data_IF_044644752141
#
_entry.id   IF_044644752141
#
_cell.length_a   1.000
_cell.length_b   1.000
_cell.length_c   1.000
_cell.angle_alpha   90.00
_cell.angle_beta   90.00
_cell.angle_gamma   90.00
#
_symmetry.space_group_name_H-M   'P 1'
#
loop_
_entity.id
_entity.type
_entity.pdbx_description
1 polymer ?
#
# COMPACT_ATOMS: atom_id res chain seq x y z
N UNK A 1 -12.34 -71.65 -41.90
CA UNK A 1 -12.25 -73.31 -41.63
C UNK A 1 -12.37 -73.71 -40.79
N UNK A 2 -13.00 -75.16 -41.89
CA UNK A 2 -13.80 -76.19 -41.57
C UNK A 2 -13.42 -77.03 -40.44
N UNK A 3 -14.53 -77.30 -39.43
CA UNK A 3 -13.90 -79.02 -37.66
C UNK A 3 -13.11 -79.79 -38.68
N UNK A 4 -13.10 -80.09 -39.90
CA UNK A 4 -11.75 -81.24 -40.69
C UNK A 4 -10.55 -80.84 -40.86
N UNK A 5 -10.15 -79.64 -41.27
CA UNK A 5 -9.44 -78.41 -41.34
C UNK A 5 -8.50 -78.50 -39.48
N UNK A 6 -9.34 -77.98 -38.92
CA UNK A 6 -8.98 -77.77 -37.42
C UNK A 6 -8.38 -79.32 -36.90
N UNK A 7 -9.40 -79.96 -37.24
CA UNK A 7 -8.93 -81.41 -36.58
C UNK A 7 -7.04 -82.00 -37.09
N UNK A 8 -7.73 -81.83 -38.52
CA UNK A 8 -5.73 -82.38 -38.97
C UNK A 8 -5.18 -81.34 -38.65
N UNK A 9 -4.66 -80.34 -38.15
CA UNK A 9 -3.93 -79.05 -37.74
C UNK A 9 -3.77 -79.71 -36.17
N UNK A 10 -4.44 -79.92 -35.47
CA UNK A 10 -4.38 -80.60 -34.24
C UNK A 10 -3.78 -81.51 -33.87
N UNK A 11 -3.88 -82.75 -34.94
CA UNK A 11 -3.28 -83.99 -34.68
C UNK A 11 -1.70 -83.90 -35.10
N UNK A 12 -1.36 -82.80 -35.93
CA UNK A 12 0.10 -82.98 -36.31
C UNK A 12 0.66 -82.02 -35.35
N UNK A 13 0.16 -81.40 -34.13
CA UNK A 13 0.56 -80.62 -33.65
C UNK A 13 0.97 -81.38 -32.22
N UNK A 14 2.06 -81.26 -31.38
CA UNK A 14 2.58 -82.32 -30.38
C UNK A 14 1.43 -81.27 -29.21
N UNK A 15 1.65 -82.28 -27.81
CA UNK A 15 0.86 -81.49 -26.47
C UNK A 15 1.10 -80.47 -25.89
N UNK A 16 2.35 -80.39 -26.53
CA UNK A 16 3.42 -78.83 -25.65
C UNK A 16 3.33 -77.74 -26.91
N UNK A 17 3.00 -77.81 -27.88
CA UNK A 17 3.32 -76.81 -29.38
C UNK A 17 2.06 -75.87 -28.58
N UNK A 18 2.36 -74.46 -29.14
CA UNK A 18 1.47 -73.56 -29.07
C UNK A 18 0.46 -73.15 -29.79
N UNK A 19 -0.25 -73.18 -29.40
CA UNK A 19 -1.94 -73.07 -30.51
C UNK A 19 -1.89 -71.82 -31.58
N UNK A 20 -1.38 -70.80 -30.64
CA UNK A 20 -1.47 -69.60 -31.30
C UNK A 20 -0.60 -69.34 -32.78
N UNK A 21 0.45 -70.05 -32.71
CA UNK A 21 1.64 -70.35 -33.54
C UNK A 21 1.13 -71.48 -34.66
N UNK A 22 1.01 -72.24 -34.00
CA UNK A 22 -0.11 -73.27 -35.13
C UNK A 22 -0.79 -72.63 -35.84
N UNK A 23 -1.88 -71.92 -35.24
CA UNK A 23 -3.03 -70.67 -35.96
C UNK A 23 -2.37 -69.74 -36.85
N UNK A 24 -1.36 -69.22 -36.77
CA UNK A 24 -0.70 -67.99 -36.97
C UNK A 24 -0.95 -68.15 -38.92
N UNK A 25 -0.28 -69.28 -39.59
CA UNK A 25 -1.04 -69.50 -40.84
C UNK A 25 -2.42 -69.97 -41.50
N UNK A 26 -2.93 -70.22 -40.89
CA UNK A 26 -4.29 -71.01 -40.93
C UNK A 26 -5.66 -69.40 -41.57
N UNK A 27 -6.34 -70.29 -42.34
CA UNK A 27 -7.10 -69.46 -42.92
C UNK A 27 -7.86 -68.78 -41.40
N UNK A 28 -8.18 -69.30 -40.94
CA UNK A 28 -8.98 -68.51 -39.39
C UNK A 28 -8.24 -67.17 -39.57
N UNK A 29 -7.10 -67.54 -39.10
CA UNK A 29 -5.76 -65.85 -38.31
C UNK A 29 -6.07 -65.02 -40.09
N UNK A 30 -5.96 -65.58 -40.78
CA UNK A 30 -5.99 -64.78 -42.10
C UNK A 30 -7.41 -63.93 -41.99
N UNK A 31 -8.41 -65.07 -42.28
CA UNK A 31 -9.95 -64.50 -41.54
C UNK A 31 -9.63 -63.21 -40.99
N UNK A 32 -9.46 -63.35 -39.73
CA UNK A 32 -9.52 -62.43 -38.59
C UNK A 32 -8.89 -61.15 -38.36
N UNK A 33 -7.44 -61.31 -39.38
CA UNK A 33 -6.48 -60.30 -40.18
C UNK A 33 -7.70 -59.26 -41.43
N UNK A 34 -7.99 -60.33 -42.12
CA UNK A 34 -9.07 -59.61 -42.86
C UNK A 34 -10.46 -59.18 -42.48
N UNK A 35 -10.93 -59.50 -41.47
CA UNK A 35 -12.05 -59.18 -40.26
C UNK A 35 -12.24 -57.81 -40.09
N UNK A 36 -10.91 -56.97 -40.16
CA UNK A 36 -10.86 -55.41 -40.27
C UNK A 36 -10.74 -55.11 -38.41
N UNK A 37 -10.20 -56.15 -37.24
CA UNK A 37 -9.81 -56.20 -36.70
C UNK A 37 -8.51 -55.99 -36.23
N UNK A 38 -7.76 -55.57 -37.28
CA UNK A 38 -6.24 -54.83 -36.47
C UNK A 38 -6.34 -53.17 -36.73
N UNK A 39 -5.35 -52.87 -36.03
CA UNK A 39 -5.53 -51.62 -35.58
C UNK A 39 -5.63 -51.10 -37.33
N UNK A 40 -4.65 -51.43 -38.12
CA UNK A 40 -4.52 -50.62 -39.44
C UNK A 40 -6.07 -50.43 -40.25
N UNK A 41 -6.58 -52.03 -40.52
CA UNK A 41 -8.44 -51.53 -40.71
C UNK A 41 -8.81 -50.43 -39.67
N UNK A 42 -8.72 -50.43 -38.37
CA UNK A 42 -9.67 -49.64 -37.43
C UNK A 42 -9.37 -48.01 -37.88
N UNK A 43 -7.51 -47.85 -38.21
CA UNK A 43 -7.42 -46.31 -38.63
C UNK A 43 -8.11 -46.55 -39.75
N UNK A 44 -8.02 -47.40 -40.87
CA UNK A 44 -8.54 -47.37 -42.24
C UNK A 44 -10.55 -46.97 -42.05
N UNK A 45 -11.02 -47.35 -40.99
CA UNK A 45 -12.35 -47.59 -41.02
C UNK A 45 -13.00 -46.12 -40.44
N UNK A 46 -11.41 -45.34 -39.91
CA UNK A 46 -11.94 -44.24 -39.22
C UNK A 46 -11.93 -43.05 -40.11
N UNK A 47 -11.33 -43.37 -41.20
CA UNK A 47 -10.62 -42.26 -42.44
C UNK A 47 -12.11 -42.72 -43.65
N UNK A 48 -12.44 -44.07 -43.97
CA UNK A 48 -13.31 -43.87 -45.02
C UNK A 48 -14.72 -44.50 -44.34
N UNK A 49 -14.90 -44.13 -43.08
CA UNK A 49 -16.39 -44.76 -42.96
C UNK A 49 -17.03 -43.94 -42.28
N UNK A 50 -18.21 -43.27 -42.69
CA UNK A 50 -18.73 -41.96 -42.30
C UNK A 50 -19.27 -42.04 -40.67
N UNK A 51 -19.66 -43.19 -40.85
CA UNK A 51 -21.38 -43.40 -39.60
C UNK A 51 -20.23 -43.90 -38.48
N UNK A 52 -18.70 -44.25 -39.03
CA UNK A 52 -18.35 -44.80 -37.92
C UNK A 52 -17.27 -43.74 -37.61
N UNK A 53 -16.75 -42.73 -38.25
CA UNK A 53 -16.15 -41.32 -37.77
C UNK A 53 -17.22 -40.45 -36.85
N UNK A 54 -18.27 -40.68 -37.03
CA UNK A 54 -19.20 -40.01 -36.82
C UNK A 54 -19.71 -40.26 -35.20
N UNK A 55 -19.92 -41.20 -34.82
CA UNK A 55 -19.42 -42.13 -33.66
C UNK A 55 -18.86 -42.13 -32.79
N UNK A 56 -17.12 -41.97 -33.23
CA UNK A 56 -15.59 -42.02 -32.73
C UNK A 56 -15.79 -40.45 -32.63
N UNK A 57 -16.22 -39.28 -33.08
CA UNK A 57 -16.39 -38.13 -32.88
C UNK A 57 -16.98 -37.31 -31.70
N UNK A 58 -18.62 -38.52 -31.60
CA UNK A 58 -19.35 -37.99 -30.69
C UNK A 58 -18.77 -38.32 -29.20
N UNK A 59 -18.10 -39.51 -29.55
CA UNK A 59 -17.62 -40.19 -28.21
C UNK A 59 -16.37 -39.51 -27.26
N UNK A 60 -15.60 -38.81 -28.41
CA UNK A 60 -14.42 -37.57 -28.26
C UNK A 60 -15.26 -36.49 -27.52
N UNK A 61 -16.03 -35.77 -28.48
CA UNK A 61 -16.48 -34.70 -27.85
C UNK A 61 -17.14 -34.95 -26.60
N UNK A 62 -18.08 -35.76 -26.30
CA UNK A 62 -18.45 -36.15 -24.81
C UNK A 62 -16.86 -36.04 -23.84
N UNK A 63 -16.13 -37.01 -23.91
CA UNK A 63 -14.68 -36.75 -22.95
C UNK A 63 -14.20 -35.35 -23.20
N UNK A 64 -14.40 -34.91 -24.29
CA UNK A 64 -13.23 -33.49 -24.36
C UNK A 64 -14.48 -32.88 -24.21
N UNK A 65 -15.51 -32.14 -23.81
CA UNK A 65 -16.66 -31.73 -23.63
C UNK A 65 -16.52 -31.53 -21.63
N UNK A 66 -16.49 -33.28 -20.96
CA UNK A 66 -16.38 -33.29 -19.94
C UNK A 66 -15.11 -33.15 -19.12
N UNK A 67 -13.88 -33.08 -20.08
CA UNK A 67 -12.98 -32.55 -19.57
C UNK A 67 -12.39 -31.08 -19.51
N UNK A 68 -13.41 -30.34 -20.76
CA UNK A 68 -13.28 -28.67 -20.32
C UNK A 68 -14.11 -28.49 -19.34
N UNK A 69 -15.35 -29.13 -19.19
CA UNK A 69 -16.05 -28.67 -18.09
C UNK A 69 -15.61 -28.71 -16.63
N UNK A 70 -14.35 -29.98 -16.53
CA UNK A 70 -14.00 -29.65 -15.31
C UNK A 70 -12.81 -28.79 -15.07
N UNK A 71 -12.24 -28.75 -16.27
CA UNK A 71 -11.01 -27.84 -16.46
C UNK A 71 -11.26 -26.25 -15.79
N UNK A 72 -12.48 -26.27 -16.39
CA UNK A 72 -13.40 -24.43 -16.01
C UNK A 72 -13.45 -24.51 -14.94
N UNK A 73 -14.43 -25.82 -14.03
CA UNK A 73 -14.90 -25.48 -12.87
C UNK A 73 -13.73 -25.28 -11.81
N UNK A 74 -12.44 -26.51 -12.01
CA UNK A 74 -11.73 -25.82 -10.89
C UNK A 74 -10.48 -25.22 -11.20
N UNK A 75 -10.30 -24.38 -12.35
CA UNK A 75 -9.18 -23.40 -12.75
C UNK A 75 -9.69 -22.37 -13.42
N UNK A 76 -10.53 -22.40 -13.97
CA UNK A 76 -11.23 -20.71 -15.03
C UNK A 76 -11.47 -19.70 -13.73
N UNK A 77 -11.59 -19.93 -12.40
CA UNK A 77 -12.12 -18.96 -11.16
C UNK A 77 -10.79 -18.64 -10.77
N UNK A 78 -9.52 -19.34 -10.69
CA UNK A 78 -8.29 -19.41 -10.51
C UNK A 78 -7.40 -17.92 -11.10
N UNK A 79 -7.72 -18.33 -12.30
CA UNK A 79 -7.12 -17.71 -13.77
C UNK A 79 -7.98 -16.66 -13.82
N UNK A 80 -9.31 -16.41 -13.43
CA UNK A 80 -9.78 -14.89 -13.53
C UNK A 80 -9.59 -14.17 -12.94
N UNK A 81 -9.48 -14.70 -11.56
CA UNK A 81 -9.14 -13.75 -9.92
C UNK A 81 -8.32 -12.66 -10.21
N UNK A 82 -6.88 -12.88 -10.60
CA UNK A 82 -5.96 -11.81 -11.03
C UNK A 82 -6.45 -10.82 -11.94
N UNK A 83 -7.36 -11.26 -12.94
CA UNK A 83 -7.24 -10.54 -14.12
C UNK A 83 -8.86 -9.47 -13.38
N UNK A 84 -9.77 -10.34 -12.72
CA UNK A 84 -10.88 -9.15 -12.24
C UNK A 84 -10.26 -8.67 -10.93
N UNK A 85 -9.29 -9.15 -10.22
CA UNK A 85 -8.53 -8.02 -9.26
C UNK A 85 -7.56 -7.00 -10.29
N UNK A 86 -6.95 -6.85 -10.97
CA UNK A 86 -6.55 -5.73 -12.16
C UNK A 86 -7.56 -4.54 -12.81
N UNK A 87 -8.31 -5.37 -13.32
CA UNK A 87 -9.34 -4.40 -14.23
C UNK A 87 -10.58 -4.27 -13.93
N UNK A 88 -10.86 -4.94 -12.37
CA UNK A 88 -12.44 -4.51 -12.06
C UNK A 88 -12.56 -4.73 -10.20
N UNK A 89 -11.23 -3.75 -9.53
CA UNK A 89 -11.71 -3.87 -8.22
C UNK A 89 -13.01 -3.82 -7.45
N UNK A 90 -13.98 -2.97 -7.98
CA UNK A 90 -15.25 -2.54 -7.54
C UNK A 90 -16.48 -3.29 -7.54
N UNK A 91 -16.20 -4.74 -8.41
CA UNK A 91 -16.44 -5.74 -8.87
C UNK A 91 -17.01 -7.05 -8.21
N UNK A 92 -15.60 -6.50 -7.42
CA UNK A 92 -15.30 -8.06 -5.92
C UNK A 92 -16.89 -7.96 -5.23
N UNK A 93 -17.40 -8.98 -5.71
CA UNK A 93 -18.89 -9.07 -4.78
C UNK A 93 -19.10 -10.06 -3.62
N UNK A 94 -18.01 -10.73 -3.58
CA UNK A 94 -17.42 -11.43 -2.03
C UNK A 94 -17.38 -10.61 -0.94
N UNK A 95 -18.75 -10.94 0.19
CA UNK A 95 -18.72 -9.99 1.28
C UNK A 95 -17.48 -10.31 2.11
N UNK A 96 -16.91 -11.32 2.31
CA UNK A 96 -15.54 -11.31 2.70
C UNK A 96 -14.51 -10.51 2.41
N UNK A 97 -14.43 -10.23 0.69
CA UNK A 97 -13.00 -9.30 0.07
C UNK A 97 -13.68 -8.29 0.37
N UNK A 98 -14.75 -8.03 0.63
CA UNK A 98 -15.22 -6.35 0.51
C UNK A 98 -15.01 -6.04 1.91
N UNK A 99 -15.10 -7.04 2.60
CA UNK A 99 -14.31 -6.59 3.98
C UNK A 99 -13.43 -6.28 4.45
N UNK A 100 -12.05 -7.25 3.46
CA UNK A 100 -10.80 -7.09 3.76
C UNK A 100 -10.61 -5.85 3.20
N UNK A 101 -10.78 -5.52 1.72
CA UNK A 101 -10.48 -3.82 1.38
C UNK A 101 -11.06 -2.68 2.52
N UNK A 102 -12.35 -3.01 3.02
CA UNK A 102 -12.99 -2.11 4.33
C UNK A 102 -11.75 -1.91 5.10
N UNK A 103 -11.02 -2.85 5.66
CA UNK A 103 -10.53 -3.13 6.56
C UNK A 103 -8.72 -3.15 5.96
N UNK A 104 -8.74 -3.30 4.85
CA UNK A 104 -7.07 -2.57 4.70
C UNK A 104 -6.73 -1.37 4.53
N UNK A 105 -8.48 -1.00 4.11
CA UNK A 105 -8.50 0.77 4.18
C UNK A 105 -8.70 1.59 4.92
N UNK A 106 -9.28 0.79 6.12
CA UNK A 106 -9.38 1.21 8.00
C UNK A 106 -7.92 0.76 8.38
N UNK A 107 -6.95 -0.31 8.39
CA UNK A 107 -5.98 0.10 8.71
C UNK A 107 -4.69 0.93 8.12
N UNK A 108 -5.10 1.75 6.92
CA UNK A 108 -4.07 2.46 5.83
C UNK A 108 -4.52 3.80 6.54
N UNK A 109 -5.69 4.21 7.11
CA UNK A 109 -5.83 5.27 7.26
C UNK A 109 -5.63 5.37 9.26
N UNK A 110 -5.78 4.15 9.69
CA UNK A 110 -5.64 4.10 10.95
C UNK A 110 -3.84 4.21 10.90
N UNK A 111 -2.93 3.78 10.19
CA UNK A 111 -1.80 4.14 10.00
C UNK A 111 -1.13 5.07 10.07
N UNK A 112 -1.77 5.92 8.76
CA UNK A 112 -1.68 7.68 8.62
C UNK A 112 -2.21 7.83 9.98
N UNK A 113 -2.65 7.74 10.40
CA UNK A 113 -3.65 8.14 11.63
C UNK A 113 -2.32 8.58 12.83
N UNK A 114 -2.13 7.12 13.05
CA UNK A 114 -0.90 6.82 14.19
C UNK A 114 0.24 7.37 13.98
N UNK A 115 0.87 7.57 12.63
CA UNK A 115 2.60 8.50 12.04
C UNK A 115 2.12 9.69 12.26
N UNK A 116 0.73 10.40 11.86
CA UNK A 116 0.67 11.89 12.49
C UNK A 116 0.51 11.99 13.77
N UNK A 117 0.05 11.13 14.32
CA UNK A 117 0.19 11.03 16.11
C UNK A 117 1.37 11.65 16.55
N UNK A 118 2.28 10.08 16.19
CA UNK A 118 3.44 10.21 16.55
C UNK A 118 4.27 11.37 15.95
N UNK A 119 4.20 11.89 14.42
CA UNK A 119 4.66 13.07 14.37
C UNK A 119 4.53 14.45 15.51
N UNK A 120 3.23 14.24 15.61
CA UNK A 120 2.06 15.57 16.36
C UNK A 120 3.13 15.33 18.24
N UNK A 121 3.22 14.44 18.63
CA UNK A 121 3.75 14.17 19.74
C UNK A 121 5.49 14.92 19.74
N UNK A 122 6.13 14.10 18.78
CA UNK A 122 7.36 14.32 18.62
C UNK A 122 7.92 15.68 18.67
N UNK A 123 6.91 16.82 17.30
CA UNK A 123 6.80 18.30 17.14
C UNK A 123 6.29 19.40 18.77
N UNK A 124 5.77 18.48 19.48
CA UNK A 124 5.03 18.71 20.66
C UNK A 124 6.23 18.28 21.92
N UNK A 125 7.06 18.04 21.96
CA UNK A 125 8.20 17.82 22.44
C UNK A 125 9.20 18.78 22.19
N UNK A 126 9.60 18.57 20.54
CA UNK A 126 10.97 19.79 20.07
C UNK A 126 10.31 21.38 20.40
N UNK A 127 8.71 21.46 20.35
CA UNK A 127 8.64 22.98 20.57
C UNK A 127 8.61 23.21 22.06
N UNK A 128 7.99 22.27 22.92
CA UNK A 128 8.36 22.55 24.42
C UNK A 128 9.39 23.16 24.75
N UNK A 129 10.31 22.37 24.65
CA UNK A 129 12.25 22.16 24.18
C UNK A 129 12.20 24.24 23.98
N UNK A 130 11.73 24.40 22.63
CA UNK A 130 12.06 25.65 22.33
C UNK A 130 10.95 26.57 23.27
N UNK A 131 9.98 26.48 24.13
CA UNK A 131 9.54 27.12 24.70
C UNK A 131 8.32 27.69 23.95
N UNK A 132 7.89 26.80 22.99
CA UNK A 132 6.84 27.60 22.18
C UNK A 132 4.95 27.03 22.70
N UNK A 133 3.86 27.56 22.73
CA UNK A 133 2.92 27.02 22.87
C UNK A 133 2.44 25.85 22.02
N UNK A 134 1.54 24.39 22.53
CA UNK A 134 1.12 23.58 21.89
C UNK A 134 0.21 24.14 20.64
N UNK A 135 -0.45 25.11 21.18
CA UNK A 135 -1.67 25.90 20.07
C UNK A 135 -0.76 26.00 18.60
N UNK A 136 0.58 26.34 19.05
CA UNK A 136 1.02 26.47 17.49
C UNK A 136 1.47 25.68 16.60
N UNK A 137 2.29 24.26 17.41
CA UNK A 137 2.59 22.89 16.72
C UNK A 137 1.51 22.44 15.84
N UNK A 138 -0.08 22.19 16.50
CA UNK A 138 -0.80 21.77 15.55
C UNK A 138 -1.18 22.26 14.26
N UNK A 139 -0.62 23.76 14.23
CA UNK A 139 -1.04 24.21 12.93
C UNK A 139 0.24 24.14 11.93
N UNK A 140 1.91 23.75 12.42
CA UNK A 140 2.68 23.89 11.80
C UNK A 140 3.05 22.03 11.05
N UNK A 141 2.19 21.43 11.49
CA UNK A 141 2.41 19.98 11.24
C UNK A 141 2.53 19.87 9.59
N UNK A 142 3.84 19.52 9.00
CA UNK A 142 3.90 19.04 7.36
C UNK A 142 3.66 17.96 7.02
N UNK A 143 4.44 17.40 6.58
CA UNK A 143 4.18 16.12 5.59
C UNK A 143 5.48 15.02 6.05
N UNK A 144 6.09 15.76 6.82
CA UNK A 144 7.81 15.25 7.44
C UNK A 144 8.02 16.22 8.72
N UNK A 145 8.77 15.42 9.74
CA UNK A 145 9.14 16.29 10.77
C UNK A 145 10.57 17.00 10.61
N UNK A 146 11.27 17.14 10.02
CA UNK A 146 12.34 17.60 9.41
C UNK A 146 11.68 19.04 8.78
N UNK A 147 10.61 18.63 8.01
CA UNK A 147 9.90 20.20 7.46
C UNK A 147 9.54 20.70 8.57
N UNK A 148 8.59 20.13 9.59
CA UNK A 148 8.03 20.41 11.16
C UNK A 148 9.25 21.25 11.68
N UNK A 149 9.96 20.67 11.58
CA UNK A 149 10.99 21.51 12.83
C UNK A 149 11.62 22.56 12.31
N UNK A 150 11.96 22.60 10.91
CA UNK A 150 12.44 24.22 10.20
C UNK A 150 10.97 25.30 10.90
N UNK A 151 10.20 24.60 10.35
CA UNK A 151 9.12 26.29 10.73
C UNK A 151 8.64 26.22 12.22
N UNK A 152 8.94 25.07 13.18
CA UNK A 152 8.81 25.34 14.57
C UNK A 152 10.37 26.27 14.74
N UNK A 153 11.21 26.07 14.14
CA UNK A 153 12.58 27.16 14.69
C UNK A 153 12.32 28.75 13.74
N UNK A 154 11.59 28.86 12.89
CA UNK A 154 11.65 29.65 12.03
C UNK A 154 10.84 30.38 13.52
N UNK A 155 9.92 30.40 13.80
CA UNK A 155 8.73 30.91 14.72
C UNK A 155 9.34 30.79 16.50
N UNK A 156 10.00 29.81 16.78
CA UNK A 156 11.28 30.10 18.26
C UNK A 156 12.44 31.47 17.46
N UNK A 157 12.55 31.95 16.60
CA UNK A 157 13.38 32.74 16.39
C UNK A 157 12.66 34.18 16.10
N UNK A 158 11.45 33.94 15.35
CA UNK A 158 11.09 35.04 15.62
C UNK A 158 9.78 35.72 16.29
N UNK A 159 9.54 34.61 17.23
CA UNK A 159 9.00 34.91 19.04
C UNK A 159 9.90 35.49 19.75
N UNK A 160 10.83 34.96 19.67
CA UNK A 160 12.13 35.48 20.55
C UNK A 160 11.90 37.08 20.05
N UNK A 161 12.45 37.19 19.07
CA UNK A 161 12.64 38.94 18.89
C UNK A 161 11.43 39.43 19.02
N UNK A 162 10.02 39.29 18.87
CA UNK A 162 8.95 39.94 19.35
C UNK A 162 8.70 39.91 21.17
N UNK A 163 9.56 38.97 21.84
CA UNK A 163 9.54 39.03 23.31
C UNK A 163 10.87 39.88 23.41
N UNK A 164 11.73 39.98 22.56
CA UNK A 164 12.77 41.09 23.28
C UNK A 164 12.50 42.69 22.60
N UNK A 165 11.49 42.65 21.69
CA UNK A 165 11.23 44.17 21.30
C UNK A 165 10.06 44.38 22.46
N UNK A 166 8.90 43.80 22.74
CA UNK A 166 8.05 44.31 23.77
C UNK A 166 8.67 44.24 24.97
N UNK A 167 9.66 43.39 25.40
CA UNK A 167 10.38 43.48 26.69
C UNK A 167 11.38 44.82 26.64
N UNK A 168 11.67 45.70 25.46
CA UNK A 168 13.04 46.81 25.68
C UNK A 168 12.01 47.94 25.59
N UNK A 169 10.81 47.67 24.59
CA UNK A 169 9.46 48.04 24.66
C UNK A 169 9.41 48.68 26.40
N UNK A 170 8.44 47.74 27.36
CA UNK A 170 8.03 47.62 28.05
C UNK A 170 9.16 48.70 29.20
N UNK A 171 11.15 48.07 28.74
CA UNK A 171 12.10 48.59 29.73
C UNK A 171 12.03 50.40 29.69
N UNK A 172 11.80 50.66 28.20
CA UNK A 172 11.77 52.23 27.48
C UNK A 172 10.44 53.01 28.47
N UNK A 173 9.41 52.02 28.85
CA UNK A 173 8.06 53.03 29.09
C UNK A 173 8.05 53.21 30.70
N UNK A 174 8.50 52.02 30.97
CA UNK A 174 9.13 51.86 32.79
C UNK A 174 10.36 52.82 32.86
N UNK A 175 10.88 53.43 32.08
CA UNK A 175 12.37 53.75 32.46
C UNK A 175 12.02 55.49 32.57
N UNK A 176 12.04 56.10 34.09
CA UNK A 176 11.85 57.40 34.04
C UNK A 176 12.49 58.04 33.70
N UNK A 177 12.53 58.94 32.68
CA UNK A 177 13.24 59.90 31.89
C UNK A 177 13.46 60.67 32.84
N UNK A 178 14.49 61.44 33.82
CA UNK A 178 14.45 62.60 34.60
C UNK A 178 14.26 63.65 33.21
N UNK A 179 13.33 64.78 33.86
CA UNK A 179 13.24 65.92 32.67
C UNK A 179 14.30 66.53 31.98
N UNK A 180 13.82 67.26 30.95
CA UNK A 180 14.68 68.10 30.22
C UNK A 180 15.02 69.24 31.08
N UNK A 181 16.46 69.60 31.54
CA UNK A 181 16.87 70.88 31.81
C UNK A 181 16.57 72.23 30.90
N UNK A 182 16.76 73.12 31.51
CA UNK A 182 16.90 74.97 31.10
C UNK A 182 17.24 75.14 29.55
N UNK A 183 18.30 73.70 29.08
CA UNK A 183 18.55 74.25 27.96
C UNK A 183 18.37 73.07 27.16
N UNK A 184 17.29 72.41 27.38
CA UNK A 184 16.57 71.55 26.35
C UNK A 184 17.47 70.36 26.22
N UNK A 185 19.04 70.05 27.25
CA UNK A 185 19.53 69.03 27.15
C UNK A 185 19.11 67.61 28.05
N UNK A 186 19.41 66.87 27.77
CA UNK A 186 18.85 65.21 29.20
C UNK A 186 19.62 65.13 30.24
N UNK A 187 18.95 65.64 31.47
CA UNK A 187 19.87 66.20 32.75
C UNK A 187 19.98 64.65 33.68
N UNK A 188 20.91 64.25 33.95
CA UNK A 188 21.29 62.57 34.41
C UNK A 188 20.23 63.00 36.04
N UNK A 189 20.05 61.75 36.08
CA UNK A 189 18.96 61.45 37.89
C UNK A 189 19.46 62.20 38.50
N UNK A 190 21.06 62.06 38.79
CA UNK A 190 21.40 62.67 39.85
C UNK A 190 22.04 64.72 39.53
N UNK A 191 21.69 64.83 38.50
CA UNK A 191 21.18 66.65 38.33
C UNK A 191 19.99 66.54 38.60
N UNK A 192 19.17 66.30 38.27
CA UNK A 192 17.52 66.53 38.46
C UNK A 192 17.12 66.45 40.11
N UNK A 193 17.79 65.32 40.73
CA UNK A 193 17.78 65.27 42.69
C UNK A 193 18.31 66.76 42.87
N UNK A 194 19.46 67.25 42.74
CA UNK A 194 20.28 68.33 42.79
C UNK A 194 19.35 69.49 42.57
N UNK A 195 19.23 69.46 41.18
CA UNK A 195 18.26 71.31 40.56
C UNK A 195 17.18 71.10 42.00
N UNK A 196 16.40 69.80 41.83
CA UNK A 196 15.06 69.86 42.80
C UNK A 196 15.70 70.10 44.48
N UNK A 197 16.96 69.82 44.77
CA UNK A 197 17.19 70.13 46.10
C UNK A 197 17.50 71.67 46.00
N UNK A 198 18.13 72.43 45.14
CA UNK A 198 18.65 73.34 44.84
C UNK A 198 17.48 74.48 45.16
N UNK A 199 16.00 74.03 44.57
CA UNK A 199 15.01 75.00 44.31
C UNK A 199 14.38 74.82 45.28
N UNK A 200 14.55 74.31 46.51
CA UNK A 200 14.40 73.95 48.01
C UNK A 200 15.10 74.64 48.72
N UNK A 201 16.12 75.06 48.87
CA UNK A 201 16.82 76.29 49.14
C UNK A 201 17.04 77.42 48.51
N UNK A 202 16.37 78.29 49.29
CA UNK A 202 15.59 80.24 49.15
C UNK A 202 17.16 80.23 50.06
N UNK A 203 17.99 80.86 49.85
CA UNK A 203 18.77 81.76 50.72
C UNK A 203 18.34 82.95 51.43
N UNK A 204 18.37 83.11 52.95
CA UNK A 204 17.71 84.19 53.20
C UNK A 204 17.83 85.50 52.55
N UNK A 205 16.85 86.25 52.21
CA UNK A 205 16.67 87.50 51.66
C UNK A 205 18.06 88.58 51.97
N UNK A 206 18.98 89.27 51.87
CA UNK A 206 19.91 89.78 51.87
C UNK A 206 19.32 91.37 52.29
N UNK A 207 19.65 91.79 53.86
CA UNK A 207 18.70 93.12 53.93
C UNK A 207 19.38 93.99 53.60
N UNK A 208 21.04 93.86 52.94
CA UNK A 208 21.11 95.09 52.71
C UNK A 208 21.26 94.81 50.77
N UNK A 209 21.05 94.57 50.46
CA UNK A 209 20.52 95.15 48.86
C UNK A 209 20.35 96.22 48.41
N UNK A 210 20.97 97.25 47.93
CA UNK A 210 20.76 98.44 47.81
C UNK A 210 19.29 99.14 46.76
N UNK A 211 18.84 100.12 46.89
CA UNK A 211 18.22 101.09 46.19
C UNK A 211 18.55 101.39 44.83
#
# INVERSE_FOLDING_TARGET
>A
MLKKELLKLIEKAGDDDNIDSLLENSDLAKSLQASRLTLEAFKEKIKNDKEFKAFIDSENDKYHGKALKTWKENNLEKELEPFIKEKYPDLITDPTQKKLLELEKQLADEKAANARKDLLAQAMKYAADKKLPASVIEKCLGEDFDKTKEVIDSIADDWSKGLEAIATEKMKSNSYVPGKGSDGKPISIGASIAAQNNSKSSAPSNPWGDK
#
